data_IF_519758485766
#
_entry.id   IF_519758485766
#
_cell.length_a   1.000
_cell.length_b   1.000
_cell.length_c   1.000
_cell.angle_alpha   90.00
_cell.angle_beta   90.00
_cell.angle_gamma   90.00
#
_symmetry.space_group_name_H-M   'P 1'
#
loop_
_entity.id
_entity.type
_entity.pdbx_description
1 polymer ?
#
# COMPACT_ATOMS: atom_id res chain seq x y z
N UNK A 1 -5.28 4.21 -7.63
CA UNK A 1 -3.87 3.94 -6.74
C UNK A 1 -4.20 4.84 -5.40
N UNK A 2 -3.95 6.35 -5.76
CA UNK A 2 -4.49 6.95 -4.41
C UNK A 2 -6.03 6.80 -3.48
N UNK A 3 -6.76 6.48 -4.82
CA UNK A 3 -8.20 6.06 -3.99
C UNK A 3 -8.08 5.11 -2.61
N UNK A 4 -6.83 3.83 -3.10
CA UNK A 4 -7.17 2.39 -2.23
C UNK A 4 -6.16 2.64 -1.14
N UNK A 5 -4.76 3.83 -1.43
CA UNK A 5 -4.32 4.22 -0.59
C UNK A 5 -5.29 4.64 0.67
N UNK A 6 -5.59 5.72 0.11
CA UNK A 6 -6.54 6.66 1.30
C UNK A 6 -8.04 6.01 1.81
N UNK A 7 -8.13 4.70 1.29
CA UNK A 7 -8.94 3.60 1.69
C UNK A 7 -8.59 2.99 3.01
N UNK A 8 -7.57 2.59 2.64
CA UNK A 8 -6.50 1.83 3.74
C UNK A 8 -5.76 2.34 4.79
N UNK A 9 -6.13 4.10 4.73
CA UNK A 9 -5.85 4.71 6.08
C UNK A 9 -7.22 4.92 6.56
N UNK A 10 -8.22 5.31 6.32
CA UNK A 10 -9.50 5.36 6.37
C UNK A 10 -10.05 4.10 7.24
N UNK A 11 -9.75 2.64 7.49
CA UNK A 11 -10.27 1.81 7.51
C UNK A 11 -9.42 1.70 9.23
N UNK A 12 -8.21 2.04 9.05
CA UNK A 12 -7.17 2.11 10.46
C UNK A 12 -7.38 3.47 11.17
N UNK A 13 -8.09 4.57 10.61
CA UNK A 13 -8.60 5.49 11.23
C UNK A 13 -8.99 5.37 12.69
N UNK A 14 -8.06 6.42 13.86
CA UNK A 14 -8.07 6.05 15.67
C UNK A 14 -8.11 5.31 16.02
N UNK A 15 -7.39 3.95 15.09
CA UNK A 15 -7.27 2.27 15.54
C UNK A 15 -5.49 2.62 16.16
N UNK A 16 -5.12 2.08 17.32
CA UNK A 16 -4.29 1.71 17.33
C UNK A 16 -3.63 -0.01 17.35
N UNK A 17 -2.21 -0.20 16.83
CA UNK A 17 -1.49 -1.25 16.38
C UNK A 17 -2.69 -2.54 16.83
N UNK A 18 -2.56 -2.83 18.26
CA UNK A 18 -2.98 -3.84 18.82
C UNK A 18 -4.38 -4.24 18.14
N UNK A 19 -5.25 -3.12 18.21
CA UNK A 19 -6.83 -3.36 17.91
C UNK A 19 -6.43 -3.78 16.32
N UNK A 20 -5.86 -3.34 15.21
CA UNK A 20 -5.75 -3.71 14.25
C UNK A 20 -5.28 -5.01 13.98
N UNK A 21 -4.29 -5.59 15.34
CA UNK A 21 -4.13 -6.63 14.83
C UNK A 21 -4.86 -8.01 15.35
N UNK A 22 -5.95 -7.30 15.83
CA UNK A 22 -7.03 -8.46 16.63
C UNK A 22 -8.03 -8.27 15.74
N UNK A 23 -8.75 -7.06 14.76
CA UNK A 23 -9.60 -6.68 13.93
C UNK A 23 -9.47 -7.58 12.49
N UNK A 24 -9.42 -8.84 11.98
CA UNK A 24 -9.37 -9.68 11.36
C UNK A 24 -10.19 -9.13 9.82
N UNK A 25 -11.56 -8.27 10.03
CA UNK A 25 -11.87 -7.37 9.31
C UNK A 25 -11.13 -6.66 8.14
N UNK A 26 -10.67 -5.50 9.37
CA UNK A 26 -10.14 -4.25 9.08
C UNK A 26 -8.54 -4.83 8.25
N UNK A 27 -7.72 -6.06 8.67
CA UNK A 27 -6.54 -6.61 8.32
C UNK A 27 -6.87 -7.28 6.74
N UNK A 28 -8.26 -7.67 6.48
CA UNK A 28 -8.43 -7.95 5.39
C UNK A 28 -8.91 -6.63 4.16
N UNK A 29 -9.75 -5.61 4.83
CA UNK A 29 -9.80 -4.68 4.05
C UNK A 29 -8.72 -3.58 3.60
N UNK A 30 -7.76 -3.74 4.78
CA UNK A 30 -6.46 -2.80 4.06
C UNK A 30 -5.36 -3.52 3.33
N UNK A 31 -4.95 -5.03 3.24
CA UNK A 31 -4.26 -5.81 2.61
C UNK A 31 -4.94 -6.06 1.37
N UNK A 32 -6.52 -5.94 1.09
CA UNK A 32 -7.03 -5.38 -0.49
C UNK A 32 -6.76 -4.30 -0.87
N UNK A 33 -6.95 -3.31 -0.29
CA UNK A 33 -6.36 -2.22 -0.60
C UNK A 33 -4.79 -2.01 -0.97
N UNK A 34 -3.85 -2.43 -0.29
CA UNK A 34 -2.49 -2.50 -0.62
C UNK A 34 -2.53 -3.36 -1.74
N UNK A 35 -3.03 -4.64 -2.26
CA UNK A 35 -2.81 -4.99 -3.47
C UNK A 35 -3.78 -4.40 -4.54
N UNK A 36 -4.43 -3.24 -4.32
CA UNK A 36 -4.73 -2.37 -5.45
C UNK A 36 -3.40 -1.35 -5.85
N UNK A 37 -3.15 -0.90 -4.74
CA UNK A 37 -1.78 -0.34 -4.70
C UNK A 37 -0.87 -0.87 -5.51
N UNK A 38 -0.33 -1.96 -5.43
CA UNK A 38 0.58 -2.79 -5.93
C UNK A 38 0.72 -3.42 -7.58
N UNK A 39 -0.88 -3.45 -7.91
CA UNK A 39 -1.44 -3.66 -8.99
C UNK A 39 -1.36 -2.33 -9.78
N UNK A 40 -1.36 -1.35 -9.57
CA UNK A 40 -1.76 -0.41 -10.00
C UNK A 40 -0.01 0.27 -10.23
N UNK A 41 0.57 0.33 -9.09
CA UNK A 41 1.76 0.23 -9.43
C UNK A 41 2.69 -0.85 -10.20
N UNK A 42 2.38 -1.51 -10.70
CA UNK A 42 2.78 -2.18 -11.41
C UNK A 42 2.79 -2.40 -13.06
N UNK A 43 1.94 -1.91 -12.83
CA UNK A 43 0.82 -0.95 -14.29
C UNK A 43 1.74 0.02 -14.72
N UNK A 44 1.97 0.96 -13.39
CA UNK A 44 2.70 2.53 -14.14
C UNK A 44 4.11 2.10 -14.45
N UNK A 45 4.42 0.99 -14.24
CA UNK A 45 5.94 0.49 -14.28
C UNK A 45 6.00 -0.18 -16.06
N UNK A 46 5.23 -0.66 -16.21
CA UNK A 46 4.92 -1.31 -17.32
C UNK A 46 4.37 -0.71 -18.47
N UNK A 47 3.32 0.36 -18.64
CA UNK A 47 2.65 1.16 -19.36
C UNK A 47 2.81 2.37 -19.59
N UNK A 48 3.65 3.19 -18.47
CA UNK A 48 4.29 4.58 -18.40
C UNK A 48 5.23 4.45 -17.70
N UNK A 49 6.39 4.02 -17.94
CA UNK A 49 7.63 4.16 -17.75
C UNK A 49 8.39 5.77 -17.23
N UNK A 50 8.03 6.09 -18.32
CA UNK A 50 8.76 7.45 -18.26
C UNK A 50 8.00 8.51 -17.36
N UNK A 51 6.59 8.18 -17.00
CA UNK A 51 5.91 8.76 -15.55
C UNK A 51 6.80 8.18 -14.18
N UNK A 52 6.74 7.00 -13.96
CA UNK A 52 7.57 6.44 -13.25
C UNK A 52 8.75 6.82 -12.30
N UNK A 53 9.87 7.45 -13.92
CA UNK A 53 11.00 7.82 -14.03
C UNK A 53 11.22 9.59 -13.58
N UNK A 54 10.25 9.83 -13.69
CA UNK A 54 9.92 11.38 -13.33
C UNK A 54 9.58 11.56 -11.83
N UNK A 55 9.50 10.43 -11.20
CA UNK A 55 8.61 10.46 -9.80
C UNK A 55 9.90 9.46 -9.08
N UNK A 56 11.14 9.47 -8.91
CA UNK A 56 11.82 8.40 -8.77
C UNK A 56 12.13 8.27 -6.98
N UNK A 57 11.78 9.23 -6.63
CA UNK A 57 11.53 9.33 -4.89
C UNK A 57 9.93 8.56 -4.30
N UNK A 58 8.82 7.72 -5.25
CA UNK A 58 8.32 7.25 -5.25
C UNK A 58 8.56 5.62 -5.46
N UNK A 59 9.29 4.33 -4.16
CA UNK A 59 9.58 3.42 -4.08
C UNK A 59 9.15 2.18 -5.53
N UNK A 60 8.54 2.48 -6.84
CA UNK A 60 7.66 2.03 -7.50
C UNK A 60 7.60 0.60 -7.54
N UNK A 61 9.27 -0.21 -7.67
CA UNK A 61 9.81 -1.32 -7.53
C UNK A 61 9.44 -2.27 -6.24
N UNK A 62 9.53 -1.36 -4.83
CA UNK A 62 9.09 -2.00 -3.68
C UNK A 62 7.48 -2.04 -3.15
N UNK A 63 7.11 -1.14 -4.39
CA UNK A 63 5.39 -1.41 -3.76
C UNK A 63 4.74 -2.73 -4.98
N UNK A 64 5.33 -2.83 -6.22
CA UNK A 64 5.20 -4.08 -6.88
C UNK A 64 5.28 -5.35 -5.67
N UNK A 65 7.03 -5.10 -5.08
CA UNK A 65 7.08 -6.31 -4.70
C UNK A 65 6.59 -6.57 -3.50
N UNK A 66 5.86 -5.66 -2.64
CA UNK A 66 4.87 -5.73 -1.58
C UNK A 66 3.48 -6.68 -2.40
N UNK A 67 3.07 -5.97 -3.25
CA UNK A 67 1.81 -6.66 -4.14
C UNK A 67 2.25 -8.64 -3.86
N UNK A 68 3.24 -8.74 -4.31
CA UNK A 68 4.00 -9.98 -4.63
C UNK A 68 4.08 -11.29 -3.59
N UNK A 69 4.27 -10.26 -2.41
CA UNK A 69 4.65 -10.81 -1.05
C UNK A 69 3.32 -11.19 -0.66
N UNK A 70 2.58 -10.21 -0.59
CA UNK A 70 1.51 -10.08 0.22
C UNK A 70 0.33 -11.02 -0.52
N UNK A 71 0.25 -11.77 -2.42
CA UNK A 71 -0.17 -12.40 -3.05
C UNK A 71 0.35 -14.16 -2.94
N UNK A 72 1.45 -14.20 -2.45
CA UNK A 72 2.53 -15.51 -2.52
C UNK A 72 2.29 -15.55 -1.09
N UNK A 73 2.27 -15.13 0.14
CA UNK A 73 2.62 -15.45 1.00
C UNK A 73 1.43 -14.85 1.87
N UNK A 74 0.13 -15.28 1.69
CA UNK A 74 -1.25 -15.77 2.04
C UNK A 74 -1.55 -16.27 3.86
N UNK A 75 -0.43 -16.93 4.03
CA UNK A 75 -0.64 -17.04 5.30
C UNK A 75 0.60 -17.32 6.31
N UNK A 76 1.74 -15.91 6.29
CA UNK A 76 2.70 -15.23 6.52
C UNK A 76 3.07 -13.71 6.48
N UNK A 77 1.56 -13.38 6.11
CA UNK A 77 1.63 -11.83 5.89
C UNK A 77 2.14 -11.28 7.14
N UNK A 78 2.97 -10.15 7.60
CA UNK A 78 3.97 -9.32 8.82
C UNK A 78 2.78 -8.09 9.18
N UNK A 79 1.87 -8.46 9.93
CA UNK A 79 0.82 -7.28 10.34
C UNK A 79 1.23 -6.26 10.69
N UNK A 80 2.62 -6.61 11.37
CA UNK A 80 3.59 -5.15 11.72
C UNK A 80 3.86 -4.33 10.76
N UNK A 81 4.44 -5.13 9.71
CA UNK A 81 5.13 -4.45 8.47
C UNK A 81 3.55 -3.69 7.56
N UNK A 82 2.25 -4.54 7.56
CA UNK A 82 1.46 -4.28 7.22
C UNK A 82 1.02 -2.71 7.36
N UNK A 83 0.97 -2.60 9.04
CA UNK A 83 0.29 -1.51 9.88
C UNK A 83 1.56 -0.01 9.61
N UNK A 84 2.74 -0.67 9.73
CA UNK A 84 4.13 0.18 9.20
C UNK A 84 3.90 0.59 8.25
N UNK A 85 3.40 0.16 6.90
CA UNK A 85 2.90 0.02 5.51
C UNK A 85 1.71 1.73 5.03
N UNK A 86 0.93 1.24 6.21
CA UNK A 86 -0.37 2.24 6.18
C UNK A 86 -0.23 3.19 6.30
N UNK A 87 0.46 3.76 7.75
CA UNK A 87 0.27 4.57 8.80
C UNK A 87 1.54 5.24 8.13
N UNK A 88 2.90 4.77 7.75
CA UNK A 88 4.06 5.82 7.28
C UNK A 88 4.18 5.73 5.67
N UNK A 89 4.04 4.74 5.04
CA UNK A 89 4.32 5.03 3.58
C UNK A 89 2.92 5.41 2.47
N UNK A 90 2.23 4.59 2.54
CA UNK A 90 1.09 5.29 2.67
C UNK A 90 0.99 6.90 2.04
N UNK A 91 0.98 7.48 3.53
CA UNK A 91 0.64 9.07 3.66
C UNK A 91 1.78 9.69 2.46
N UNK A 92 2.67 8.97 2.44
CA UNK A 92 3.99 9.72 1.48
C UNK A 92 3.75 8.86 -0.05
N UNK A 93 2.94 8.17 -0.28
CA UNK A 93 2.88 7.73 -1.48
C UNK A 93 1.54 9.08 -2.18
N UNK A 94 0.52 9.13 -1.15
CA UNK A 94 -0.33 9.81 -1.76
C UNK A 94 0.22 11.50 -2.08
N UNK A 95 1.16 12.08 -0.87
CA UNK A 95 1.80 13.84 -0.98
C UNK A 95 2.50 13.39 -2.42
N UNK A 96 3.16 12.71 -2.80
CA UNK A 96 4.39 12.18 -4.20
C UNK A 96 2.95 12.59 -5.42
N UNK A 97 2.08 12.04 -5.09
CA UNK A 97 0.82 11.81 -6.28
C UNK A 97 0.68 12.74 -6.29
N UNK A 98 -0.29 13.55 -5.62
CA UNK A 98 -0.87 14.56 -5.49
C UNK A 98 0.04 16.30 -5.45
N UNK A 99 1.13 15.94 -5.85
CA UNK A 99 2.18 16.70 -6.46
C UNK A 99 2.23 17.12 -8.15
N UNK A 100 2.20 17.88 -8.22
CA UNK A 100 2.26 18.41 -9.62
C UNK A 100 3.92 17.33 -10.37
#
# INVERSE_FOLDING_TARGET
MVTAAADALAFTEGMAEDDFLTDLRTQRAVVMSLMIVGEAASRILSDHPDFANAKPAIPWRGIRGMRNRIAHGYFDIDLHVVWTTVQTELPALIKHLSQP
#
